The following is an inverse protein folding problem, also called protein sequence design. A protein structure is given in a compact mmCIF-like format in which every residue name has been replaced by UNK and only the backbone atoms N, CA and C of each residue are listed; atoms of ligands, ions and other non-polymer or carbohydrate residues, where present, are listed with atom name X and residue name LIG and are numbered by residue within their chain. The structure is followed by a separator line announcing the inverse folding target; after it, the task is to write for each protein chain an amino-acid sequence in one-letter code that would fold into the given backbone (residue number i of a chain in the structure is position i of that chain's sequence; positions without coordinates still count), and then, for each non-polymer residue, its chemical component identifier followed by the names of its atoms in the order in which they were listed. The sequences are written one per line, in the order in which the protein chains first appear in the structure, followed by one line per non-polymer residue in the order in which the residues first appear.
data_IF_601777868101
#
_entry.id   IF_601777868101
#
_cell.length_a   1.000
_cell.length_b   1.000
_cell.length_c   1.000
_cell.angle_alpha   90.00
_cell.angle_beta   90.00
_cell.angle_gamma   90.00
#
_symmetry.space_group_name_H-M   'P 1'
#
loop_
_entity.id
_entity.type
_entity.pdbx_description
1 polymer ?
#
# COMPACT_ATOMS: atom_id res chain seq x y z
N UNK A 1 2.72 5.38 54.88
CA UNK A 1 2.26 4.43 54.18
C UNK A 1 2.82 4.29 52.98
N UNK A 2 3.99 3.21 53.05
CA UNK A 2 4.94 3.34 52.11
C UNK A 2 4.30 2.75 50.63
N UNK A 3 4.00 3.19 49.58
CA UNK A 3 3.36 3.03 48.29
C UNK A 3 3.97 1.94 47.50
N UNK A 4 3.23 0.75 46.78
CA UNK A 4 4.12 -0.33 46.51
C UNK A 4 4.83 -0.21 45.07
N UNK A 5 6.21 -0.23 44.88
CA UNK A 5 6.46 0.19 43.64
C UNK A 5 5.21 -0.91 42.26
N UNK A 6 5.47 -0.40 41.23
CA UNK A 6 4.37 -0.57 40.13
C UNK A 6 5.17 -2.00 39.82
N UNK A 7 4.04 -2.54 39.10
CA UNK A 7 4.71 -3.98 38.95
C UNK A 7 5.34 -3.92 37.38
N UNK A 8 6.07 -4.88 37.31
CA UNK A 8 7.23 -5.23 36.35
C UNK A 8 6.39 -4.93 34.76
N UNK A 9 6.96 -3.99 33.80
CA UNK A 9 6.43 -3.82 32.66
C UNK A 9 5.84 -5.40 31.92
N UNK A 10 4.90 -4.96 31.53
CA UNK A 10 4.69 -5.71 30.38
C UNK A 10 5.15 -5.92 29.04
N UNK A 11 5.78 -7.08 28.64
CA UNK A 11 6.43 -7.27 27.76
C UNK A 11 5.94 -6.49 26.33
N UNK A 12 6.52 -5.37 25.79
CA UNK A 12 6.61 -4.46 24.90
C UNK A 12 6.05 -5.96 23.67
N UNK A 13 4.94 -6.32 23.56
CA UNK A 13 4.58 -7.18 21.92
C UNK A 13 5.98 -7.35 21.25
N UNK A 14 6.69 -8.51 21.06
CA UNK A 14 7.76 -8.31 19.60
C UNK A 14 6.92 -7.94 18.64
N UNK A 15 7.45 -6.84 17.99
CA UNK A 15 6.75 -6.75 16.54
C UNK A 15 7.01 -8.08 15.75
N UNK A 16 5.46 -8.95 15.49
CA UNK A 16 6.05 -9.87 14.48
C UNK A 16 7.28 -9.69 13.34
N UNK A 17 7.70 -10.70 13.02
CA UNK A 17 8.94 -10.77 12.40
C UNK A 17 8.42 -10.10 10.93
N UNK A 18 8.99 -9.07 10.19
CA UNK A 18 8.75 -8.63 9.52
C UNK A 18 8.24 -9.51 8.00
N UNK A 19 7.22 -8.93 7.48
CA UNK A 19 7.04 -10.03 6.53
C UNK A 19 8.57 -10.07 4.94
N UNK A 20 9.31 -11.33 5.18
CA UNK A 20 9.94 -11.41 3.86
C UNK A 20 9.93 -10.87 2.25
N UNK A 21 8.46 -11.07 2.35
CA UNK A 21 7.96 -10.79 0.87
C UNK A 21 7.78 -9.04 1.06
N UNK A 22 7.79 -8.59 1.77
CA UNK A 22 7.82 -7.00 2.33
C UNK A 22 9.30 -6.72 2.43
N UNK A 23 9.95 -7.11 3.01
CA UNK A 23 11.11 -7.10 2.68
C UNK A 23 12.23 -7.08 1.29
N UNK A 24 11.58 -8.01 0.61
CA UNK A 24 12.27 -7.97 -0.94
C UNK A 24 11.28 -6.29 -1.75
N UNK A 25 10.03 -6.42 -1.40
CA UNK A 25 9.47 -5.29 -2.17
C UNK A 25 10.56 -4.06 -1.91
N UNK A 26 10.80 -3.54 -0.76
CA UNK A 26 11.03 -2.67 -0.32
C UNK A 26 13.09 -2.40 -1.00
N UNK A 27 13.39 -3.37 -0.96
CA UNK A 27 15.13 -3.70 -1.37
C UNK A 27 14.67 -3.83 -3.14
N UNK A 28 13.59 -4.18 -3.24
CA UNK A 28 13.41 -3.78 -4.81
C UNK A 28 13.04 -2.49 -5.26
N UNK A 29 12.12 -2.00 -4.37
CA UNK A 29 12.34 -0.47 -4.65
C UNK A 29 13.05 0.91 -4.60
N UNK A 30 14.24 0.24 -3.42
CA UNK A 30 15.31 1.26 -3.74
C UNK A 30 16.47 0.82 -4.81
N UNK A 31 16.21 -0.23 -5.32
CA UNK A 31 16.71 -0.81 -6.49
C UNK A 31 16.41 0.23 -7.81
N UNK A 32 15.09 0.70 -7.57
CA UNK A 32 14.59 1.01 -8.79
C UNK A 32 15.00 2.65 -8.66
N UNK A 33 14.70 3.22 -7.79
CA UNK A 33 15.10 4.49 -7.60
C UNK A 33 16.14 5.34 -8.68
N UNK A 34 17.08 4.23 -9.27
CA UNK A 34 18.19 4.79 -10.05
C UNK A 34 17.43 5.06 -11.72
N UNK A 35 16.19 4.01 -12.12
CA UNK A 35 15.85 3.85 -13.65
C UNK A 35 15.16 4.96 -13.71
N UNK A 36 14.63 5.94 -12.90
CA UNK A 36 13.00 6.67 -12.63
C UNK A 36 12.93 6.91 -14.11
N UNK A 37 12.04 5.85 -14.59
CA UNK A 37 11.34 6.16 -16.19
C UNK A 37 10.21 5.38 -16.19
N UNK A 38 9.01 5.57 -16.37
CA UNK A 38 7.72 4.14 -16.69
C UNK A 38 8.45 3.20 -17.72
N UNK A 39 8.70 3.33 -18.88
CA UNK A 39 10.15 2.77 -19.35
C UNK A 39 10.92 2.46 -19.17
N UNK A 40 11.48 2.66 -18.26
CA UNK A 40 12.33 2.30 -17.25
C UNK A 40 11.86 1.22 -16.52
N UNK A 41 10.70 1.18 -15.77
CA UNK A 41 10.18 0.38 -14.76
C UNK A 41 9.53 -0.89 -15.68
N UNK A 42 9.45 -0.80 -16.72
CA UNK A 42 8.73 -1.70 -17.92
C UNK A 42 9.94 -2.67 -18.32
N UNK A 43 11.04 -1.83 -18.58
CA UNK A 43 12.81 -2.41 -18.92
C UNK A 43 12.69 -3.44 -17.83
N UNK A 44 12.65 -2.87 -16.60
CA UNK A 44 13.92 -3.37 -15.42
C UNK A 44 12.32 -4.88 -14.93
N UNK A 45 11.19 -4.49 -14.97
CA UNK A 45 10.52 -5.47 -14.69
C UNK A 45 10.98 -6.93 -15.11
N UNK A 46 11.77 -7.04 -16.36
CA UNK A 46 12.20 -8.53 -17.25
C UNK A 46 13.18 -8.82 -16.25
N UNK A 47 14.67 -8.09 -15.44
CA UNK A 47 15.08 -8.61 -14.04
C UNK A 47 14.46 -8.64 -13.17
N UNK A 48 14.05 -7.64 -12.66
CA UNK A 48 13.44 -7.16 -11.18
C UNK A 48 12.18 -6.93 -11.22
N UNK A 49 11.21 -7.71 -10.42
CA UNK A 49 9.91 -6.93 -10.17
C UNK A 49 9.49 -6.31 -8.89
N UNK A 50 9.65 -4.75 -9.52
CA UNK A 50 9.67 -3.30 -8.67
C UNK A 50 7.70 -3.49 -8.33
N UNK A 51 7.81 -2.73 -7.06
CA UNK A 51 6.33 -2.13 -7.11
C UNK A 51 5.63 -1.66 -8.38
N UNK A 52 6.27 -0.43 -9.00
CA UNK A 52 5.83 0.16 -10.28
C UNK A 52 5.20 -1.29 -10.93
N UNK A 53 6.22 -1.86 -11.61
CA UNK A 53 6.28 -3.36 -12.45
C UNK A 53 4.70 -3.72 -12.31
N UNK A 54 4.62 -4.34 -10.66
CA UNK A 54 3.59 -5.08 -10.52
C UNK A 54 2.16 -4.61 -10.68
N UNK A 55 2.42 -3.11 -10.23
CA UNK A 55 0.71 -2.01 -10.53
C UNK A 55 0.76 -2.55 -12.28
N UNK A 56 1.42 -2.19 -12.69
CA UNK A 56 1.96 -2.37 -14.57
C UNK A 56 1.32 -3.58 -14.55
N UNK A 57 1.65 -4.59 -14.46
CA UNK A 57 1.53 -6.07 -14.67
C UNK A 57 -0.43 -5.96 -14.37
N UNK A 58 -0.85 -6.09 -13.23
CA UNK A 58 -2.26 -5.92 -12.43
C UNK A 58 -3.10 -4.88 -13.42
N UNK A 59 -2.45 -3.94 -13.96
CA UNK A 59 -3.38 -3.40 -15.06
C UNK A 59 -3.26 -3.88 -16.39
N UNK A 60 -2.64 -4.82 -16.82
CA UNK A 60 -3.00 -5.00 -18.37
C UNK A 60 -1.95 -4.66 -19.12
N UNK A 61 -1.00 -3.63 -18.50
CA UNK A 61 -0.06 -3.01 -19.98
C UNK A 61 1.21 -3.43 -20.40
N UNK A 62 1.92 -5.39 -19.73
CA UNK A 62 2.31 -5.45 -20.75
C UNK A 62 1.34 -5.85 -22.16
N UNK A 63 2.38 -6.14 -22.78
CA UNK A 63 2.08 -7.38 -23.98
C UNK A 63 2.75 -8.97 -24.19
N UNK A 64 2.26 -9.67 -25.00
CA UNK A 64 1.92 -10.75 -25.29
C UNK A 64 3.39 -11.57 -24.74
N UNK A 65 4.20 -10.62 -25.50
CA UNK A 65 5.71 -11.17 -25.37
C UNK A 65 6.18 -10.73 -24.12
N UNK A 66 5.94 -9.80 -23.50
CA UNK A 66 6.30 -9.47 -21.82
C UNK A 66 5.87 -10.17 -20.86
N UNK A 67 4.57 -10.49 -21.46
CA UNK A 67 4.35 -11.02 -20.20
C UNK A 67 4.83 -12.59 -20.13
N UNK A 68 5.39 -13.36 -21.57
CA UNK A 68 5.89 -14.50 -21.76
C UNK A 68 7.39 -14.93 -20.61
N UNK A 69 8.18 -13.32 -20.64
CA UNK A 69 9.29 -13.19 -19.89
C UNK A 69 8.83 -13.05 -18.80
N UNK A 70 7.86 -12.23 -18.30
CA UNK A 70 7.96 -12.27 -16.70
C UNK A 70 7.08 -12.95 -16.27
N UNK A 71 6.65 -13.74 -17.17
CA UNK A 71 5.62 -15.56 -16.29
C UNK A 71 7.07 -15.65 -15.80
N UNK A 72 8.24 -16.26 -16.12
CA UNK A 72 9.36 -16.88 -15.21
C UNK A 72 9.75 -15.79 -14.40
N UNK A 73 9.88 -15.01 -14.54
CA UNK A 73 10.41 -14.20 -12.96
C UNK A 73 9.00 -14.37 -12.00
N UNK A 74 7.49 -14.43 -12.35
CA UNK A 74 6.05 -14.89 -11.43
C UNK A 74 6.14 -16.00 -10.63
N UNK A 75 6.97 -16.72 -12.03
CA UNK A 75 6.83 -18.10 -11.30
C UNK A 75 8.11 -18.44 -9.97
N UNK A 76 9.34 -17.66 -10.22
CA UNK A 76 10.06 -17.76 -8.92
C UNK A 76 10.10 -16.59 -7.95
N UNK A 77 8.93 -16.22 -8.27
CA UNK A 77 8.59 -14.65 -6.74
C UNK A 77 6.81 -15.13 -6.62
N UNK A 78 6.75 -16.08 -6.17
CA UNK A 78 5.34 -16.75 -5.61
C UNK A 78 4.03 -15.25 -5.20
N UNK A 79 4.81 -14.62 -4.00
CA UNK A 79 4.99 -12.91 -3.49
C UNK A 79 3.87 -12.46 -4.32
N UNK A 80 4.80 -12.09 -5.67
CA UNK A 80 4.65 -10.80 -6.25
C UNK A 80 3.59 -11.25 -6.96
N UNK A 81 3.36 -12.85 -7.84
CA UNK A 81 1.98 -13.06 -8.06
C UNK A 81 0.82 -13.05 -7.28
N UNK A 82 0.86 -13.16 -6.11
CA UNK A 82 0.00 -12.75 -4.82
C UNK A 82 -0.75 -11.59 -4.94
N UNK A 83 0.42 -10.84 -5.05
CA UNK A 83 -0.30 -9.07 -5.33
C UNK A 83 -0.57 -8.54 -5.73
N UNK A 84 -0.14 -9.16 -7.35
CA UNK A 84 -0.90 -8.89 -8.83
C UNK A 84 -2.61 -9.28 -8.63
N UNK A 85 -2.38 -10.49 -8.05
CA UNK A 85 -3.81 -10.99 -7.68
C UNK A 85 -4.56 -10.16 -7.08
N UNK A 86 -4.61 -9.97 -5.53
CA UNK A 86 -4.40 -9.53 -4.57
C UNK A 86 -5.32 -7.99 -5.46
N UNK A 87 -4.26 -7.35 -5.88
CA UNK A 87 -4.55 -6.12 -6.61
C UNK A 87 -6.03 -5.69 -7.86
N UNK A 88 -6.00 -6.81 -8.48
CA UNK A 88 -6.81 -6.76 -9.23
C UNK A 88 -8.44 -7.43 -8.87
N UNK A 89 -8.32 -8.14 -7.52
CA UNK A 89 -9.36 -8.62 -6.81
C UNK A 89 -10.14 -7.15 -6.35
N UNK A 90 -8.99 -6.94 -5.17
CA UNK A 90 -9.55 -5.53 -4.44
C UNK A 90 -10.04 -4.50 -5.74
N UNK A 91 -9.58 -4.15 -6.50
CA UNK A 91 -9.67 -3.06 -7.71
C UNK A 91 -11.48 -3.85 -8.19
N UNK A 92 -11.98 -4.59 -8.38
CA UNK A 92 -12.84 -5.25 -8.30
C UNK A 92 -13.77 -5.59 -8.05
N UNK A 93 -13.78 -5.81 -6.64
CA UNK A 93 -14.86 -6.34 -5.46
C UNK A 93 -15.87 -5.55 -5.46
N UNK A 94 -16.97 -5.92 -5.21
CA UNK A 94 -18.25 -5.18 -5.26
C UNK A 94 -17.78 -3.75 -4.26
N UNK A 95 -17.30 -3.41 -3.10
CA UNK A 95 -16.89 -2.67 -2.75
C UNK A 95 -15.42 -2.05 -2.96
N UNK A 96 -14.82 -2.07 -4.25
CA UNK A 96 -13.39 -1.87 -4.63
C UNK A 96 -12.75 -1.06 -3.45
N UNK A 97 -11.60 -1.74 -3.37
CA UNK A 97 -10.31 -1.13 -2.20
C UNK A 97 -10.19 -0.14 -2.72
N UNK A 98 -9.77 1.16 -2.10
CA UNK A 98 -9.77 2.88 -2.64
C UNK A 98 -8.58 2.61 -2.97
N UNK A 99 -6.95 2.02 -2.37
CA UNK A 99 -5.65 1.84 -2.76
C UNK A 99 -5.63 0.89 -4.09
N UNK A 100 -6.53 0.19 -4.15
CA UNK A 100 -5.98 -1.11 -5.21
C UNK A 100 -7.10 -0.13 -6.58
N UNK A 101 -7.53 0.41 -6.58
CA UNK A 101 -8.10 1.46 -7.84
C UNK A 101 -7.16 2.26 -8.16
N UNK A 102 -6.75 3.22 -7.10
CA UNK A 102 -5.80 4.22 -7.09
C UNK A 102 -4.22 3.99 -7.58
N UNK A 103 -3.98 3.08 -7.08
CA UNK A 103 -2.27 2.60 -8.04
C UNK A 103 -2.71 1.75 -9.16
N UNK A 104 -3.56 1.28 -9.79
CA UNK A 104 -3.85 0.97 -11.16
C UNK A 104 -4.01 2.06 -11.99
N UNK A 105 -4.67 3.21 -11.58
CA UNK A 105 -4.96 4.06 -12.48
C UNK A 105 -3.42 5.11 -12.41
N UNK A 106 -2.76 4.96 -11.66
CA UNK A 106 -1.47 5.58 -11.70
C UNK A 106 -0.86 4.50 -13.02
N UNK A 107 -0.97 3.30 -12.83
CA UNK A 107 -0.32 2.54 -13.33
C UNK A 107 -0.80 2.74 -14.87
N UNK A 108 -1.86 3.00 -15.35
CA UNK A 108 -2.57 3.62 -16.66
C UNK A 108 -2.15 4.59 -16.85
N UNK A 109 -2.06 5.89 -16.32
CA UNK A 109 -1.56 7.06 -16.12
C UNK A 109 0.28 7.30 -16.73
N UNK A 110 1.09 6.09 -16.38
CA UNK A 110 2.37 5.82 -16.61
C UNK A 110 2.85 6.69 -15.54
N UNK A 111 2.05 7.64 -14.52
CA UNK A 111 2.52 8.64 -13.61
C UNK A 111 2.03 7.99 -11.65
N UNK A 112 3.29 7.83 -10.76
CA UNK A 112 3.27 7.31 -9.45
C UNK A 112 3.96 8.50 -8.68
N UNK A 113 2.83 9.04 -8.40
CA UNK A 113 3.03 9.48 -7.35
C UNK A 113 2.50 9.14 -5.93
N UNK A 114 2.97 8.68 -5.47
CA UNK A 114 2.56 7.78 -4.15
C UNK A 114 1.76 8.80 -3.13
N UNK A 115 2.45 9.89 -2.88
CA UNK A 115 1.46 10.74 -1.80
C UNK A 115 0.43 11.04 -2.41
N UNK A 116 -0.45 11.46 -3.69
CA UNK A 116 -1.06 11.72 -4.70
C UNK A 116 -1.63 10.56 -4.87
N UNK A 117 -1.62 9.21 -4.79
CA UNK A 117 -1.89 7.86 -4.50
C UNK A 117 -2.92 7.84 -3.47
N UNK A 118 -2.24 8.08 -2.21
CA UNK A 118 -2.56 7.83 -1.00
C UNK A 118 -3.74 9.21 -0.25
N UNK A 119 -3.17 10.17 -1.07
CA UNK A 119 -4.27 11.56 -0.86
C UNK A 119 -5.78 10.93 -1.50
N UNK A 120 -6.01 10.91 -2.57
CA UNK A 120 -7.16 9.84 -3.33
C UNK A 120 -7.69 9.19 -2.77
N UNK A 121 -7.16 8.15 -2.26
CA UNK A 121 -7.37 6.72 -1.49
C UNK A 121 -8.03 7.04 -0.18
N UNK A 122 -7.54 8.14 0.36
CA UNK A 122 -8.47 8.90 1.57
C UNK A 122 -9.52 9.15 1.33
N UNK A 123 -9.77 10.01 0.77
CA UNK A 123 -10.48 10.65 -0.02
C UNK A 123 -11.79 9.73 -0.20
N UNK A 124 -11.75 8.74 -1.33
CA UNK A 124 -12.67 8.28 -1.60
C UNK A 124 -12.86 7.01 -0.23
N UNK A 125 -11.95 6.60 0.51
CA UNK A 125 -12.71 6.18 1.72
C UNK A 125 -13.32 6.70 2.36
N UNK A 126 -13.17 8.44 2.41
CA UNK A 126 -14.34 8.93 3.60
C UNK A 126 -15.25 9.08 2.96
N UNK A 127 -15.69 8.93 1.40
CA UNK A 127 -16.86 9.21 0.65
C UNK A 127 -17.46 8.01 0.82
N UNK A 128 -17.18 6.95 1.52
CA UNK A 128 -17.33 5.44 1.62
C UNK A 128 -17.95 4.88 2.93
N UNK A 129 -17.75 5.63 3.81
CA UNK A 129 -18.12 5.12 5.36
C UNK A 129 -18.51 6.55 6.22
N UNK A 130 -20.29 6.75 5.97
CA UNK A 130 -20.75 7.93 6.14
C UNK A 130 -21.21 7.38 7.92
N UNK A 131 -20.42 8.95 8.89
CA UNK A 131 -20.99 8.94 10.25
C UNK A 131 -20.02 8.87 11.15
N UNK A 132 -18.31 8.73 10.97
CA UNK A 132 -17.43 9.14 11.85
C UNK A 132 -17.41 10.64 12.56
N UNK A 133 -17.09 10.56 13.48
CA UNK A 133 -16.68 12.03 14.84
C UNK A 133 -15.51 12.63 13.99
N UNK A 134 -14.71 12.15 13.19
CA UNK A 134 -13.16 11.83 12.71
C UNK A 134 -13.18 11.98 11.18
N UNK A 135 -14.20 12.35 10.46
CA UNK A 135 -14.46 12.48 9.15
C UNK A 135 -13.42 13.68 8.56
N UNK A 136 -13.09 14.91 9.60
CA UNK A 136 -12.79 15.97 9.12
C UNK A 136 -10.92 15.47 9.30
N UNK A 137 -10.56 14.51 10.08
CA UNK A 137 -9.19 13.92 10.29
C UNK A 137 -8.34 13.49 9.01
N UNK A 138 -9.38 12.74 8.64
CA UNK A 138 -9.24 12.10 7.05
C UNK A 138 -8.93 12.56 6.14
N UNK A 139 -9.68 13.85 5.96
CA UNK A 139 -10.19 15.27 4.84
C UNK A 139 -8.77 15.94 5.02
N UNK A 140 -8.24 16.36 6.31
CA UNK A 140 -7.21 17.07 6.61
C UNK A 140 -5.81 16.04 6.23
N UNK A 141 -5.34 14.87 6.46
CA UNK A 141 -4.73 14.41 5.85
C UNK A 141 -4.40 13.80 4.91
N UNK A 142 -5.56 13.68 3.80
CA UNK A 142 -5.54 13.92 1.96
C UNK A 142 -5.34 15.21 1.76
N UNK A 143 -5.27 16.27 2.25
CA UNK A 143 -4.70 17.68 1.92
C UNK A 143 -3.59 18.05 2.13
N UNK A 144 -2.99 17.68 3.10
CA UNK A 144 -1.67 17.72 3.46
C UNK A 144 -0.84 16.78 2.53
N UNK A 145 -1.22 15.45 2.61
CA UNK A 145 -0.48 14.83 1.33
C UNK A 145 -0.43 15.31 0.46
N UNK A 146 -1.43 15.80 -0.30
CA UNK A 146 -1.26 16.42 -1.74
C UNK A 146 -0.52 17.38 -1.82
N UNK A 147 -0.42 18.24 -0.60
CA UNK A 147 0.30 19.73 -0.32
C UNK A 147 2.06 19.12 -0.32
N UNK A 148 2.05 18.12 -0.34
CA UNK A 148 3.45 17.34 0.40
C UNK A 148 3.85 17.49 1.79
N UNK A 149 2.99 17.97 2.69
CA UNK A 149 3.11 18.01 3.92
C UNK A 149 3.21 16.69 4.61
N UNK A 150 3.79 15.68 4.11
CA UNK A 150 4.13 14.45 4.90
C UNK A 150 4.44 14.10 6.00
N UNK A 151 4.98 15.44 6.80
CA UNK A 151 4.83 14.97 8.48
C UNK A 151 3.91 15.36 9.20
N UNK A 152 2.63 16.16 8.78
CA UNK A 152 1.83 16.36 9.65
C UNK A 152 0.90 15.55 9.24
N UNK A 153 0.71 15.51 8.09
CA UNK A 153 0.19 13.85 7.28
C UNK A 153 0.05 12.86 8.36
N UNK A 154 1.13 12.51 8.66
CA UNK A 154 1.59 11.54 9.58
C UNK A 154 1.01 11.34 10.74
N UNK A 155 1.46 13.08 11.80
CA UNK A 155 1.20 13.23 12.96
C UNK A 155 -0.36 13.16 12.82
N UNK A 156 -1.30 13.50 11.97
CA UNK A 156 -2.67 13.29 11.84
C UNK A 156 -3.25 11.72 12.01
N UNK A 157 -2.24 11.18 10.89
CA UNK A 157 -2.86 9.26 10.89
C UNK A 157 -2.01 8.76 11.79
N UNK A 158 -1.32 8.89 12.97
CA UNK A 158 -0.24 7.85 13.81
C UNK A 158 -2.00 7.51 14.91
N UNK A 159 -2.78 8.28 15.57
CA UNK A 159 -3.59 7.82 16.09
C UNK A 159 -4.74 6.47 15.69
N UNK A 160 -4.84 6.88 14.23
CA UNK A 160 -5.56 5.36 13.58
C UNK A 160 -4.53 4.23 13.25
N UNK A 161 -3.34 4.22 13.10
CA UNK A 161 -2.31 3.96 13.16
C UNK A 161 -1.72 2.16 13.96
N UNK A 162 -2.70 2.86 14.84
CA UNK A 162 -1.99 1.94 16.10
C UNK A 162 -3.39 1.10 16.52
N UNK A 163 -4.39 1.98 15.45
CA UNK A 163 -5.80 0.59 16.02
C UNK A 163 -6.30 -0.24 14.57
N UNK A 164 -5.51 0.17 13.41
CA UNK A 164 -5.65 -0.89 12.26
C UNK A 164 -5.36 -1.93 12.08
N UNK A 165 -5.57 -2.67 11.69
CA UNK A 165 -5.20 -4.31 11.41
C UNK A 165 -4.09 -4.17 10.64
N UNK A 166 -3.26 -5.31 10.51
CA UNK A 166 -2.25 -5.39 9.33
C UNK A 166 -2.68 -5.63 8.19
N UNK A 167 -2.40 -4.85 7.20
CA UNK A 167 -2.85 -4.90 5.65
C UNK A 167 -4.10 -3.51 5.28
N UNK A 168 -4.18 -2.88 6.44
CA UNK A 168 -5.19 -1.68 6.66
C UNK A 168 -4.89 0.07 5.79
N UNK A 169 -5.57 -0.02 4.49
CA UNK A 169 -5.50 1.22 4.46
C UNK A 169 -4.60 2.41 5.01
N UNK A 170 -5.53 2.88 6.02
CA UNK A 170 -4.44 3.43 6.89
C UNK A 170 -3.32 3.68 7.45
N UNK A 171 -3.13 2.91 7.65
CA UNK A 171 -1.47 1.87 8.40
C UNK A 171 -0.45 2.07 7.21
N UNK A 172 -0.82 1.63 6.08
CA UNK A 172 -0.51 1.41 4.71
C UNK A 172 0.16 2.77 4.50
N UNK A 173 -0.99 4.21 4.47
CA UNK A 173 -0.72 5.37 3.88
C UNK A 173 -0.02 6.10 4.97
N UNK A 174 -0.38 5.98 6.50
CA UNK A 174 0.80 5.97 7.73
C UNK A 174 2.12 6.10 7.26
N UNK A 175 2.27 4.52 6.63
CA UNK A 175 3.81 4.02 6.65
C UNK A 175 4.76 4.65 4.78
N UNK A 176 3.92 4.49 3.99
CA UNK A 176 4.03 5.90 3.20
C UNK A 176 4.31 6.65 3.46
N UNK A 177 3.26 7.82 4.14
CA UNK A 177 3.63 9.50 4.44
C UNK A 177 4.91 9.45 5.07
N UNK A 178 5.27 8.35 6.05
CA UNK A 178 6.32 8.42 6.90
C UNK A 178 7.92 8.06 6.16
N UNK A 179 7.73 7.62 5.09
CA UNK A 179 8.75 6.92 4.02
C UNK A 179 9.69 8.28 3.46
N UNK A 180 10.75 8.44 3.41
CA UNK A 180 11.26 9.30 2.78
C UNK A 180 11.42 9.26 1.29
N UNK A 181 11.84 7.93 0.86
CA UNK A 181 11.71 7.58 -0.51
C UNK A 181 10.57 7.32 -1.04
N UNK A 182 10.09 7.50 -2.60
CA UNK A 182 9.26 7.36 -2.96
C UNK A 182 8.70 5.74 -3.66
N UNK A 183 9.42 5.15 -3.89
CA UNK A 183 9.43 3.96 -4.49
C UNK A 183 9.43 3.19 -3.16
N UNK A 184 9.78 3.30 -1.72
CA UNK A 184 9.67 2.67 -0.64
C UNK A 184 7.83 3.10 -0.49
N UNK A 185 7.61 4.11 -0.51
CA UNK A 185 6.20 4.91 0.24
C UNK A 185 5.64 3.91 -1.03
N UNK A 186 5.31 3.92 -2.29
CA UNK A 186 4.79 2.60 -2.92
C UNK A 186 4.52 1.28 -2.72
N UNK A 187 5.68 0.36 -2.14
CA UNK A 187 5.91 -0.73 -2.06
C UNK A 187 4.79 -0.65 -0.30
N UNK A 188 4.95 0.37 0.61
CA UNK A 188 3.83 0.55 1.66
C UNK A 188 2.26 0.54 1.16
N UNK A 189 2.29 1.20 0.01
CA UNK A 189 0.83 1.45 -0.33
C UNK A 189 0.38 -0.07 -0.70
N UNK A 190 1.35 -0.74 -1.81
CA UNK A 190 0.91 -2.01 -2.56
C UNK A 190 0.59 -2.81 -1.51
N UNK A 191 1.47 -2.89 -0.06
CA UNK A 191 1.31 -3.44 0.88
C UNK A 191 -0.09 -3.79 1.42
N UNK A 192 -0.48 -2.09 1.48
CA UNK A 192 -2.10 -2.11 2.00
C UNK A 192 -2.75 -2.14 1.33
N UNK A 193 -2.72 -3.29 0.17
CA UNK A 193 -3.84 -3.74 -0.59
C UNK A 193 -4.35 -5.12 -0.13
N UNK A 194 -5.76 -5.56 0.10
CA UNK A 194 -5.64 -6.41 0.88
C UNK A 194 -5.86 -7.86 -0.01
N UNK A 195 -5.25 -9.14 0.40
CA UNK A 195 -5.50 -10.46 -0.11
C UNK A 195 -6.81 -10.62 -0.62
N UNK A 196 -7.68 -10.19 -0.19
CA UNK A 196 -9.08 -10.41 -0.05
C UNK A 196 -9.87 -11.50 0.29
N UNK A 197 -9.10 -12.35 1.86
CA UNK A 197 -9.57 -13.09 2.56
C UNK A 197 -10.91 -12.23 3.52
N UNK A 198 -11.21 -11.31 3.54
CA UNK A 198 -11.83 -10.54 4.72
C UNK A 198 -13.03 -10.21 4.24
N UNK A 199 -13.58 -11.28 2.85
CA UNK A 199 -14.78 -11.15 2.96
C UNK A 199 -15.49 -11.56 4.03
N UNK A 200 -16.46 -11.00 4.99
CA UNK A 200 -17.36 -11.01 5.91
C UNK A 200 -18.18 -11.73 5.26
N UNK A 201 -19.01 -12.68 5.78
CA UNK A 201 -19.69 -13.63 5.21
C UNK A 201 -20.70 -12.29 4.77
N UNK A 202 -21.42 -12.48 3.82
CA UNK A 202 -23.07 -12.07 4.05
C UNK A 202 -23.65 -12.88 4.46
N UNK A 203 -24.18 -11.73 5.55
CA UNK A 203 -25.71 -12.55 6.35
C UNK A 203 -26.39 -11.92 5.21
N UNK A 204 -27.68 -13.23 5.00
CA UNK A 204 -28.75 -13.41 4.36
C UNK A 204 -30.09 -12.69 5.15
N UNK A 205 -30.16 -11.27 4.63
CA UNK A 205 -31.28 -10.87 5.34
C UNK A 205 -32.95 -11.51 4.38
#
# INVERSE_FOLDING_TARGET
MPEAPPPPGQPTRASAPADPAFGTLVARALAERARSTTDGARRAALDELTPQSICLLAAGLFGPAERRELSASLIRLPWALGRVSALVRAARAHRAHPLAVRLLAAARSGSFDPWGIAADALREAQVTVPGGEDDGSLARAARLLSEGRRREACEVLAPFADSAAEGSLLLAVHRAAASQDAEVALAHLLEGVPDGVDAAPDEPG
#
